data_IF_354795156637
#
_entry.id   IF_354795156637
#
_cell.length_a   1.000
_cell.length_b   1.000
_cell.length_c   1.000
_cell.angle_alpha   90.00
_cell.angle_beta   90.00
_cell.angle_gamma   90.00
#
_symmetry.space_group_name_H-M   'P 1'
#
loop_
_entity.id
_entity.type
_entity.pdbx_description
1 polymer ?
#
# COMPACT_ATOMS: atom_id res chain seq x y z
N UNK A 1 -3.26 -0.79 19.40
CA UNK A 1 -1.52 -0.49 19.51
C UNK A 1 -1.24 0.69 20.03
N UNK A 2 0.11 0.22 21.31
CA UNK A 2 -0.12 1.28 21.78
C UNK A 2 1.27 1.44 20.89
N UNK A 3 2.12 3.01 21.38
CA UNK A 3 2.44 3.50 20.04
C UNK A 3 4.30 3.56 20.14
N UNK A 4 4.57 3.11 18.98
CA UNK A 4 6.06 2.49 18.82
C UNK A 4 7.26 3.62 19.18
N UNK A 5 8.22 3.46 20.02
CA UNK A 5 9.07 4.26 19.85
C UNK A 5 10.65 3.56 19.41
N UNK A 6 11.14 4.39 18.45
CA UNK A 6 12.83 3.86 17.92
C UNK A 6 13.91 4.97 18.04
N UNK A 7 14.77 5.27 17.99
CA UNK A 7 15.52 6.18 17.28
C UNK A 7 14.99 7.45 17.57
N UNK A 8 14.16 8.42 18.54
CA UNK A 8 13.83 9.72 18.65
C UNK A 8 12.38 9.64 17.63
N UNK A 9 12.38 8.22 16.58
CA UNK A 9 10.89 8.55 16.45
C UNK A 9 9.69 7.79 16.85
N UNK A 10 8.03 7.99 16.58
CA UNK A 10 7.52 7.31 17.08
C UNK A 10 6.46 7.39 16.35
N UNK A 11 5.90 6.07 16.05
CA UNK A 11 4.13 5.87 15.23
C UNK A 11 3.65 5.40 16.35
N UNK A 12 2.49 5.95 15.69
CA UNK A 12 0.93 6.05 16.76
C UNK A 12 -0.27 5.90 16.16
N UNK A 13 -0.97 5.27 16.86
CA UNK A 13 -2.54 5.71 16.30
C UNK A 13 -3.08 7.96 16.22
N UNK A 14 -3.47 8.42 14.88
CA UNK A 14 -3.96 9.74 15.44
C UNK A 14 -5.29 9.53 16.38
N UNK A 15 -5.72 10.61 17.31
CA UNK A 15 -5.86 10.72 17.87
C UNK A 15 -6.85 12.35 17.86
N UNK A 16 -8.31 12.00 17.78
CA UNK A 16 -8.69 13.01 17.69
C UNK A 16 -8.85 14.09 16.44
N UNK A 17 -9.33 15.62 16.70
CA UNK A 17 -9.62 16.45 15.61
C UNK A 17 -8.34 16.96 15.36
N UNK A 18 -7.32 17.24 16.01
CA UNK A 18 -6.62 17.82 16.31
C UNK A 18 -5.23 17.03 14.66
N UNK A 19 -5.23 16.25 14.88
CA UNK A 19 -4.41 14.84 14.57
C UNK A 19 -5.11 14.88 12.98
N UNK A 20 -6.17 14.28 12.76
CA UNK A 20 -6.67 14.42 11.32
C UNK A 20 -6.52 15.87 10.58
N UNK A 21 -6.62 16.99 11.34
CA UNK A 21 -6.08 18.39 10.90
C UNK A 21 -4.60 18.00 10.42
N UNK A 22 -3.78 17.67 10.74
CA UNK A 22 -2.36 17.26 10.73
C UNK A 22 -2.05 16.11 9.55
N UNK A 23 -3.08 15.28 9.71
CA UNK A 23 -2.83 14.51 8.15
C UNK A 23 -3.81 14.63 7.13
N UNK A 24 -4.60 15.57 7.37
CA UNK A 24 -5.11 15.80 5.56
C UNK A 24 -4.43 16.97 5.21
N UNK A 25 -3.47 17.68 6.22
CA UNK A 25 -2.69 18.83 5.71
C UNK A 25 -1.37 17.72 5.04
N UNK A 26 -0.63 16.84 5.89
CA UNK A 26 0.67 16.20 5.21
C UNK A 26 -0.18 15.15 3.81
N UNK A 27 -1.39 14.48 3.56
CA UNK A 27 -2.12 13.58 2.95
C UNK A 27 -1.93 14.89 1.70
N UNK A 28 -2.41 16.10 1.52
CA UNK A 28 -2.92 16.95 0.50
C UNK A 28 -1.16 17.45 0.05
N UNK A 29 -0.43 17.37 0.73
CA UNK A 29 0.91 17.75 -0.02
C UNK A 29 1.48 16.29 -0.60
N UNK A 30 1.65 14.90 -0.27
CA UNK A 30 1.86 13.81 -0.99
C UNK A 30 0.78 12.89 -2.09
N UNK A 31 -0.48 13.74 -1.84
CA UNK A 31 -1.06 13.09 -3.02
C UNK A 31 -2.06 14.48 -3.63
N UNK A 32 -1.23 14.98 -4.15
CA UNK A 32 -1.97 16.33 -5.12
C UNK A 32 -2.77 15.97 -5.84
N UNK A 33 -4.08 16.00 -5.69
CA UNK A 33 -5.31 16.19 -6.99
C UNK A 33 -5.73 16.66 -7.77
N UNK A 34 -6.35 16.34 -8.75
CA UNK A 34 -6.85 17.40 -9.72
C UNK A 34 -7.85 18.32 -8.98
N UNK A 35 -9.09 17.80 -8.37
CA UNK A 35 -10.09 18.48 -7.57
C UNK A 35 -10.00 19.22 -6.53
N UNK A 36 -8.60 19.00 -6.14
CA UNK A 36 -8.08 19.50 -4.57
C UNK A 36 -8.44 18.60 -3.10
N UNK A 37 -9.62 17.91 -3.68
CA UNK A 37 -10.11 17.25 -2.24
C UNK A 37 -9.66 15.91 -1.90
N UNK A 38 -8.88 15.91 -0.56
CA UNK A 38 -7.61 14.48 -0.97
C UNK A 38 -8.53 13.76 0.33
N UNK A 39 -9.70 14.25 1.11
CA UNK A 39 -10.22 13.45 2.22
C UNK A 39 -11.45 12.40 1.68
N UNK A 40 -11.34 11.35 1.75
CA UNK A 40 -12.19 10.53 1.05
C UNK A 40 -12.94 9.56 2.26
N UNK A 41 -14.11 8.74 1.99
CA UNK A 41 -15.45 8.10 2.64
C UNK A 41 -14.86 6.80 3.49
N UNK A 42 -13.32 6.51 3.08
CA UNK A 42 -12.58 5.52 3.40
C UNK A 42 -11.70 6.18 5.15
N UNK A 43 -11.62 7.61 5.70
CA UNK A 43 -10.94 8.42 6.03
C UNK A 43 -11.71 8.35 7.81
N UNK A 44 -13.11 8.41 7.65
CA UNK A 44 -13.76 7.99 8.93
C UNK A 44 -13.80 6.06 9.21
N UNK A 45 -13.41 5.25 8.27
CA UNK A 45 -13.82 3.96 8.56
C UNK A 45 -11.94 3.60 9.02
N UNK A 46 -10.98 4.36 8.69
CA UNK A 46 -9.39 3.87 8.98
C UNK A 46 -8.92 4.14 10.17
N UNK A 47 -7.81 2.92 10.59
CA UNK A 47 -6.98 3.84 11.88
C UNK A 47 -6.00 4.34 10.86
N UNK A 48 -5.82 5.45 11.21
CA UNK A 48 -4.78 6.64 11.13
C UNK A 48 -3.25 6.29 11.58
N UNK A 49 -2.48 6.04 10.63
CA UNK A 49 -1.04 5.90 11.47
C UNK A 49 -0.41 6.68 11.59
N UNK A 50 0.29 7.42 12.44
CA UNK A 50 1.29 8.82 12.26
C UNK A 50 3.06 8.29 12.41
N UNK A 51 4.06 8.83 11.98
CA UNK A 51 5.16 8.56 12.37
C UNK A 51 5.55 9.84 12.27
N UNK A 52 6.45 10.35 13.86
CA UNK A 52 6.69 11.59 13.72
C UNK A 52 7.95 11.80 14.56
N UNK A 53 8.57 12.46 15.15
CA UNK A 53 9.70 12.85 15.66
C UNK A 53 9.03 13.28 17.48
N UNK A 54 9.92 12.25 18.36
CA UNK A 54 9.74 12.46 19.65
C UNK A 54 9.47 14.04 20.32
N UNK A 55 8.71 13.98 21.18
CA UNK A 55 7.95 15.00 21.90
C UNK A 55 6.92 15.94 20.99
N UNK A 56 6.03 14.96 19.90
CA UNK A 56 5.15 15.34 19.05
C UNK A 56 5.47 16.39 17.65
N UNK A 57 6.58 16.14 17.63
CA UNK A 57 7.26 17.23 15.97
C UNK A 57 6.87 17.17 14.75
N UNK A 58 7.58 17.18 13.84
CA UNK A 58 7.17 16.80 12.22
C UNK A 58 6.59 15.91 11.96
N UNK A 59 5.55 15.48 11.44
CA UNK A 59 5.51 14.17 10.42
C UNK A 59 5.75 14.07 9.64
N UNK A 60 6.71 12.79 10.04
CA UNK A 60 7.61 12.30 8.55
C UNK A 60 6.90 11.60 7.98
N UNK A 61 6.11 10.58 8.62
CA UNK A 61 5.51 9.32 7.54
C UNK A 61 4.26 9.36 8.09
N UNK A 62 3.15 8.81 7.03
CA UNK A 62 1.60 8.41 7.46
C UNK A 62 1.55 7.17 6.50
N UNK A 63 0.15 6.57 6.70
CA UNK A 63 -0.45 5.84 6.24
C UNK A 63 -1.59 5.38 7.09
N UNK A 64 -3.41 5.01 6.64
CA UNK A 64 -4.01 4.36 6.85
C UNK A 64 -4.52 2.93 6.88
N UNK A 65 -4.81 2.04 7.72
CA UNK A 65 -5.30 0.89 7.46
C UNK A 65 -6.89 0.86 7.87
N UNK A 66 -7.09 0.37 7.23
CA UNK A 66 -8.69 -1.10 6.91
C UNK A 66 -8.72 -2.16 7.53
N UNK A 67 -9.46 -2.47 8.49
CA UNK A 67 -9.24 -4.10 8.81
C UNK A 67 -10.71 -4.68 8.53
N UNK A 68 -10.67 -5.91 7.71
CA UNK A 68 -11.89 -6.87 7.35
C UNK A 68 -11.73 -8.15 8.60
N UNK A 69 -12.63 -8.27 8.85
CA UNK A 69 -12.83 -9.62 9.65
C UNK A 69 -12.84 -10.91 8.75
N UNK A 70 -13.44 -10.46 7.18
CA UNK A 70 -13.39 -11.91 6.49
C UNK A 70 -13.25 -11.35 5.52
N UNK A 71 -12.77 -11.88 4.41
CA UNK A 71 -12.74 -11.68 2.87
C UNK A 71 -13.75 -10.56 2.05
N UNK A 72 -15.05 -10.97 2.05
CA UNK A 72 -15.86 -10.79 1.64
C UNK A 72 -16.03 -9.01 2.32
N UNK A 73 -15.59 -8.87 3.35
CA UNK A 73 -15.54 -6.96 3.68
C UNK A 73 -14.82 -6.05 2.76
N UNK A 74 -13.89 -7.06 2.06
CA UNK A 74 -12.55 -6.12 0.93
C UNK A 74 -13.75 -5.50 0.06
N UNK A 75 -14.83 -5.89 -0.03
CA UNK A 75 -15.93 -5.00 -1.12
C UNK A 75 -15.95 -3.39 -0.57
N UNK A 76 -16.09 -3.52 0.97
CA UNK A 76 -15.94 -1.86 1.66
C UNK A 76 -14.70 -0.90 1.21
N UNK A 77 -13.87 -2.00 1.12
CA UNK A 77 -12.79 -0.78 0.54
C UNK A 77 -12.09 -0.11 -0.23
N UNK A 78 -11.13 0.54 -0.63
CA UNK A 78 -10.47 1.70 -1.58
C UNK A 78 -10.12 0.76 -2.67
N UNK A 79 -9.62 -0.57 -2.58
CA UNK A 79 -9.43 -1.28 -3.70
C UNK A 79 -10.86 -2.13 -4.31
N UNK A 80 -11.72 -1.97 -3.75
CA UNK A 80 -12.72 -2.54 -4.60
C UNK A 80 -13.81 -1.55 -5.24
N UNK A 81 -13.06 0.19 -5.00
CA UNK A 81 -13.76 0.99 -6.09
C UNK A 81 -12.95 0.76 -7.48
N UNK A 82 -12.24 0.36 -7.50
CA UNK A 82 -11.47 0.44 -8.81
C UNK A 82 -11.18 -1.32 -9.31
N UNK A 83 -11.19 -2.44 -8.21
CA UNK A 83 -10.90 -3.94 -8.75
C UNK A 83 -12.31 -4.55 -8.42
N UNK A 84 -12.63 -5.49 -8.85
CA UNK A 84 -13.43 -6.69 -8.67
C UNK A 84 -12.97 -7.40 -7.76
N UNK A 85 -12.59 -7.33 -6.68
CA UNK A 85 -12.25 -8.07 -5.41
C UNK A 85 -13.40 -9.24 -5.46
N UNK A 86 -14.10 -9.76 -5.18
CA UNK A 86 -15.02 -10.70 -5.56
C UNK A 86 -14.56 -11.77 -5.37
N UNK A 87 -13.32 -12.41 -6.45
CA UNK A 87 -12.56 -13.62 -5.92
C UNK A 87 -11.56 -13.92 -4.81
N UNK A 88 -11.58 -12.38 -4.08
CA UNK A 88 -10.72 -12.88 -2.69
C UNK A 88 -11.81 -13.04 -1.07
N UNK A 89 -13.27 -12.34 -1.82
CA UNK A 89 -14.53 -12.50 -0.72
C UNK A 89 -14.23 -13.61 -0.17
N UNK A 90 -13.99 -15.24 -0.62
CA UNK A 90 -13.55 -16.39 0.37
C UNK A 90 -12.14 -16.44 1.03
N UNK A 91 -11.73 -15.19 1.18
CA UNK A 91 -10.38 -15.52 2.24
C UNK A 91 -10.70 -15.71 3.00
N UNK A 92 -10.08 -17.09 3.91
CA UNK A 92 -10.37 -17.36 5.04
C UNK A 92 -9.94 -16.56 6.60
N UNK A 93 -8.87 -15.56 6.24
CA UNK A 93 -8.53 -14.69 7.83
C UNK A 93 -9.01 -13.54 7.53
N UNK A 94 -8.73 -12.14 8.29
CA UNK A 94 -9.07 -11.04 8.21
C UNK A 94 -7.87 -10.15 7.01
N UNK A 95 -8.65 -9.18 6.73
CA UNK A 95 -7.65 -8.57 5.79
C UNK A 95 -7.79 -7.16 5.99
N UNK A 96 -6.00 -6.71 5.93
CA UNK A 96 -5.88 -5.52 6.49
C UNK A 96 -5.47 -4.96 5.08
N UNK A 97 -6.49 -3.55 4.62
CA UNK A 97 -6.05 -3.02 3.75
C UNK A 97 -5.50 -1.51 3.89
N UNK A 98 -4.18 -1.22 3.28
CA UNK A 98 -3.16 -0.33 3.26
C UNK A 98 -3.66 0.90 2.53
N UNK A 99 -3.53 2.03 2.48
CA UNK A 99 -4.00 3.19 1.72
C UNK A 99 -3.43 4.27 2.59
N UNK A 100 -2.46 5.31 1.44
CA UNK A 100 -2.18 6.62 1.56
C UNK A 100 -1.36 6.34 2.16
N UNK A 101 0.20 5.62 1.90
CA UNK A 101 1.31 5.53 2.40
C UNK A 101 2.14 6.18 1.76
N UNK A 102 2.36 7.88 2.80
CA UNK A 102 3.23 8.91 2.07
C UNK A 102 4.69 8.93 3.29
N UNK A 103 5.65 9.59 3.21
CA UNK A 103 6.67 10.02 3.65
C UNK A 103 6.67 11.52 3.07
N UNK A 104 7.64 12.58 4.29
CA UNK A 104 7.39 13.83 4.03
C UNK A 104 8.34 14.08 2.77
N UNK A 105 7.93 15.61 2.20
CA UNK A 105 8.54 15.53 0.88
C UNK A 105 10.19 15.69 0.72
N UNK A 106 11.06 15.83 2.00
CA UNK A 106 13.02 16.12 1.90
C UNK A 106 13.27 14.49 1.59
N UNK A 107 12.73 13.33 1.03
CA UNK A 107 12.82 12.21 0.86
C UNK A 107 12.65 11.06 2.46
N UNK A 108 13.07 9.79 1.52
CA UNK A 108 12.11 8.22 1.86
C UNK A 108 13.70 8.27 3.58
N UNK A 109 13.26 8.77 4.35
CA UNK A 109 13.96 8.51 5.85
C UNK A 109 13.75 6.89 6.05
N UNK A 110 15.10 6.17 5.57
CA UNK A 110 15.18 4.68 6.32
C UNK A 110 14.67 4.28 7.74
N UNK A 111 14.41 4.60 8.53
CA UNK A 111 14.07 4.54 10.00
C UNK A 111 12.82 4.83 10.12
N UNK A 112 11.97 6.07 9.34
CA UNK A 112 10.85 6.09 9.27
C UNK A 112 9.81 4.97 8.82
N UNK A 113 9.92 4.83 7.23
CA UNK A 113 9.99 3.12 6.84
C UNK A 113 10.13 2.17 7.74
N UNK A 114 10.79 1.69 8.60
CA UNK A 114 11.25 0.81 9.31
C UNK A 114 10.25 1.17 10.34
N UNK A 115 9.70 2.23 10.90
CA UNK A 115 8.92 1.96 12.00
C UNK A 115 7.89 2.09 11.75
N UNK A 116 7.67 2.59 10.80
CA UNK A 116 6.38 2.80 10.15
C UNK A 116 6.04 1.24 9.51
N UNK A 117 6.61 0.23 8.72
CA UNK A 117 6.80 -0.93 8.91
C UNK A 117 6.07 -2.33 10.12
N UNK A 118 7.13 -1.52 11.31
CA UNK A 118 6.52 -1.87 12.77
C UNK A 118 5.52 -1.95 13.07
N UNK A 119 5.03 -0.84 12.87
CA UNK A 119 4.02 -0.28 13.18
C UNK A 119 2.60 -1.30 12.23
N UNK A 120 2.90 -1.28 10.93
CA UNK A 120 1.88 -2.02 9.93
C UNK A 120 2.12 -3.29 10.81
N UNK A 121 2.97 -3.94 11.03
CA UNK A 121 3.03 -5.59 11.47
C UNK A 121 2.41 -5.63 12.48
N UNK A 122 2.96 -4.80 13.16
CA UNK A 122 1.68 -4.74 14.89
C UNK A 122 0.13 -4.81 14.80
N UNK A 123 0.38 -4.28 13.77
CA UNK A 123 -1.54 -4.03 13.46
C UNK A 123 -2.38 -5.04 12.92
N UNK A 124 -1.09 -5.49 11.42
CA UNK A 124 -1.34 -7.24 10.97
C UNK A 124 -1.46 -8.35 11.78
N UNK A 125 -0.20 -8.26 12.66
CA UNK A 125 -0.56 -9.37 13.98
C UNK A 125 -1.83 -9.01 15.03
N UNK A 126 -1.94 -7.78 15.31
CA UNK A 126 -3.07 -7.65 16.28
C UNK A 126 -4.46 -8.02 15.75
N UNK A 127 -4.63 -7.19 14.82
CA UNK A 127 -5.93 -8.11 14.05
C UNK A 127 -5.69 -9.33 12.95
N UNK A 128 -4.77 -10.02 13.92
CA UNK A 128 -4.51 -11.72 13.15
C UNK A 128 -4.67 -11.43 11.14
N UNK A 129 -4.68 -10.98 10.85
CA UNK A 129 -4.56 -10.68 9.25
C UNK A 129 -4.33 -11.92 8.80
N UNK A 130 -4.91 -12.39 7.58
CA UNK A 130 -3.64 -13.67 7.31
C UNK A 130 -3.39 -12.60 5.51
N UNK A 131 -3.83 -11.97 4.90
CA UNK A 131 -3.98 -10.85 3.98
C UNK A 131 -3.77 -9.58 4.23
N UNK A 132 -2.70 -8.83 3.39
CA UNK A 132 -2.47 -7.42 3.14
C UNK A 132 -2.33 -7.56 1.90
N UNK A 133 -3.47 -5.66 1.47
CA UNK A 133 -4.10 -5.52 0.11
C UNK A 133 -3.72 -4.20 0.06
N UNK A 134 -3.77 -3.58 -0.98
CA UNK A 134 -3.64 -2.14 -1.18
C UNK A 134 -3.77 -1.76 -2.90
N UNK A 135 -3.25 -0.92 -3.34
CA UNK A 135 -3.13 -0.28 -4.35
C UNK A 135 -2.09 0.49 -4.66
N UNK A 136 -0.62 0.00 -5.09
CA UNK A 136 0.48 0.68 -5.15
C UNK A 136 0.79 0.74 -6.74
N UNK A 137 1.04 2.58 -6.36
CA UNK A 137 0.76 3.30 -7.85
C UNK A 137 2.50 3.80 -8.34
N UNK A 138 2.45 3.81 -9.44
CA UNK A 138 2.93 4.56 -10.33
C UNK A 138 3.22 6.07 -10.48
N UNK A 139 4.17 6.45 -10.49
CA UNK A 139 3.61 8.47 -10.79
C UNK A 139 3.60 8.74 -12.20
N UNK A 140 2.78 9.03 -12.54
CA UNK A 140 2.37 9.43 -13.70
C UNK A 140 1.83 8.58 -14.39
N UNK A 141 -0.23 8.74 -15.15
CA UNK A 141 -0.95 8.07 -15.83
C UNK A 141 -0.22 7.83 -16.80
N UNK A 142 0.55 7.35 -17.91
CA UNK A 142 1.09 7.09 -18.84
C UNK A 142 1.87 5.78 -18.40
N UNK A 143 1.14 4.84 -19.21
CA UNK A 143 1.67 3.60 -18.84
C UNK A 143 2.83 3.13 -19.88
N UNK A 144 2.58 3.76 -20.68
CA UNK A 144 4.14 3.60 -21.94
C UNK A 144 5.68 3.82 -20.96
N UNK A 145 5.58 5.15 -20.11
CA UNK A 145 6.16 5.55 -19.19
C UNK A 145 6.76 3.95 -18.15
N UNK A 146 5.37 3.31 -17.88
CA UNK A 146 6.12 2.11 -16.71
C UNK A 146 6.52 0.55 -17.17
N UNK A 147 6.66 0.93 -19.02
CA UNK A 147 6.03 -0.39 -19.48
C UNK A 147 7.46 -1.71 -18.86
N UNK A 148 8.21 -1.16 -18.94
CA UNK A 148 9.25 -2.02 -18.32
C UNK A 148 9.26 -2.39 -16.83
N UNK A 149 8.96 -1.31 -15.83
CA UNK A 149 8.33 -2.18 -14.87
C UNK A 149 7.01 -3.07 -14.60
N UNK A 150 6.28 -2.79 -15.84
CA UNK A 150 5.07 -3.85 -15.99
C UNK A 150 5.57 -4.81 -16.53
N UNK A 151 6.37 -4.96 -17.67
CA UNK A 151 6.65 -6.38 -18.02
C UNK A 151 7.47 -7.56 -16.90
N UNK A 152 8.17 -6.67 -16.03
CA UNK A 152 8.49 -7.43 -14.44
C UNK A 152 7.51 -7.80 -13.68
N UNK A 153 6.40 -6.79 -13.78
CA UNK A 153 5.36 -7.75 -12.83
C UNK A 153 4.71 -8.77 -13.61
N UNK A 154 4.47 -8.81 -15.07
CA UNK A 154 3.89 -9.49 -15.46
C UNK A 154 4.28 -10.79 -16.05
N UNK A 155 5.62 -10.76 -15.67
CA UNK A 155 6.56 -12.52 -15.45
C UNK A 155 6.56 -12.95 -14.89
N UNK A 156 6.92 -12.22 -13.16
CA UNK A 156 7.16 -13.47 -12.27
C UNK A 156 5.96 -12.72 -10.86
N UNK A 157 5.23 -11.82 -11.33
CA UNK A 157 4.75 -11.32 -9.95
C UNK A 157 3.07 -11.35 -9.59
N UNK A 158 2.70 -11.75 -10.95
CA UNK A 158 0.59 -11.94 -11.03
C UNK A 158 0.33 -13.23 -10.05
N UNK A 159 -0.63 -13.00 -9.41
CA UNK A 159 -1.10 -13.66 -8.26
C UNK A 159 -1.98 -14.62 -8.68
N UNK A 160 -1.91 -15.69 -7.58
CA UNK A 160 -3.31 -17.15 -7.68
C UNK A 160 -4.30 -16.53 -9.04
N UNK A 161 -4.47 -17.70 -9.72
CA UNK A 161 -5.50 -16.76 -10.44
C UNK A 161 -6.76 -16.75 -10.06
N UNK A 162 -6.92 -17.64 -8.46
CA UNK A 162 -8.24 -17.83 -7.62
C UNK A 162 -8.76 -16.82 -7.14
N UNK A 163 -7.55 -15.83 -6.66
CA UNK A 163 -7.36 -14.50 -5.80
C UNK A 163 -7.38 -13.29 -6.46
N UNK A 164 -6.87 -13.58 -8.03
CA UNK A 164 -6.68 -12.22 -8.88
C UNK A 164 -7.77 -11.46 -8.65
N UNK A 165 -8.09 -9.95 -8.07
CA UNK A 165 -8.67 -9.11 -8.92
C UNK A 165 -9.30 -9.03 -10.44
N UNK A 166 -11.18 -9.25 -10.40
CA UNK A 166 -11.22 -8.76 -11.98
C UNK A 166 -11.28 -7.11 -12.21
N UNK A 167 -11.65 -6.95 -13.53
CA UNK A 167 -11.74 -5.75 -14.04
C UNK A 167 -12.96 -4.68 -13.42
N UNK A 168 -12.65 -3.69 -12.74
CA UNK A 168 -14.13 -2.80 -12.21
C UNK A 168 -14.00 -1.50 -13.25
N UNK A 169 -12.69 -1.15 -12.91
CA UNK A 169 -12.08 0.45 -13.48
C UNK A 169 -12.73 1.11 -14.97
N UNK A 170 -12.70 1.86 -15.45
CA UNK A 170 -13.29 1.79 -16.93
C UNK A 170 -11.97 2.17 -18.08
N UNK A 171 -11.00 2.74 -17.01
CA UNK A 171 -9.69 2.34 -17.79
C UNK A 171 -8.57 2.14 -17.23
N UNK A 172 -8.35 1.05 -17.70
CA UNK A 172 -7.21 -0.08 -17.20
C UNK A 172 -6.32 -0.58 -18.83
N UNK A 173 -5.12 -1.16 -18.15
CA UNK A 173 -3.65 -1.20 -19.06
C UNK A 173 -3.74 -2.60 -18.61
N UNK A 174 -4.18 -3.79 -19.71
CA UNK A 174 -3.90 -5.29 -19.73
C UNK A 174 -2.65 -4.95 -19.99
N UNK A 175 -1.45 -5.41 -19.00
CA UNK A 175 0.05 -5.05 -19.00
C UNK A 175 0.74 -6.34 -19.23
N UNK A 176 0.05 -7.17 -19.49
CA UNK A 176 0.72 -8.75 -19.90
C UNK A 176 0.36 -9.20 -21.38
N UNK A 177 -1.09 -8.73 -21.72
CA UNK A 177 -1.14 -8.38 -23.30
C UNK A 177 -0.10 -7.38 -24.02
N UNK A 178 0.55 -6.21 -23.66
CA UNK A 178 1.01 -5.23 -23.94
C UNK A 178 2.39 -5.02 -24.11
N UNK A 179 2.70 -5.08 -22.69
CA UNK A 179 4.17 -4.69 -22.72
C UNK A 179 5.37 -5.74 -22.92
N UNK A 180 5.01 -6.97 -23.24
CA UNK A 180 6.26 -7.81 -23.87
C UNK A 180 7.43 -8.49 -22.82
N UNK A 181 8.26 -8.95 -23.58
CA UNK A 181 9.36 -9.36 -22.36
C UNK A 181 9.95 -8.52 -21.32
N UNK A 182 10.49 -9.06 -20.54
CA UNK A 182 11.51 -7.87 -19.39
C UNK A 182 12.88 -8.00 -20.73
N UNK A 183 13.54 -6.70 -20.93
CA UNK A 183 14.47 -6.43 -22.01
C UNK A 183 15.85 -6.44 -20.72
N UNK A 184 15.50 -5.55 -19.66
CA UNK A 184 16.30 -5.13 -19.11
C UNK A 184 15.74 -5.16 -16.90
N UNK A 185 16.04 -6.26 -16.50
CA UNK A 185 15.73 -6.68 -15.36
C UNK A 185 16.38 -5.15 -14.57
N UNK A 186 17.60 -5.39 -14.11
CA UNK A 186 18.04 -4.00 -13.71
C UNK A 186 16.95 -2.41 -13.29
N UNK A 187 16.78 -2.35 -14.97
CA UNK A 187 15.85 -0.99 -15.56
C UNK A 187 14.35 -1.15 -14.81
N UNK A 188 14.08 -2.46 -15.26
CA UNK A 188 12.74 -2.96 -14.70
C UNK A 188 12.69 -2.53 -13.46
N UNK A 189 13.30 -3.00 -12.47
CA UNK A 189 13.37 -3.19 -11.16
C UNK A 189 13.40 -1.82 -10.45
N UNK A 190 14.13 -0.91 -11.01
CA UNK A 190 14.52 0.35 -10.88
C UNK A 190 13.27 1.55 -11.39
N UNK A 191 12.70 1.07 -11.83
CA UNK A 191 11.13 1.57 -12.15
C UNK A 191 9.94 1.09 -11.25
N UNK A 192 10.07 0.20 -10.32
CA UNK A 192 9.09 -0.05 -10.05
C UNK A 192 8.91 1.27 -8.97
N UNK A 193 7.72 1.40 -7.90
CA UNK A 193 7.55 2.23 -7.29
C UNK A 193 8.64 1.24 -5.82
N UNK A 194 9.06 1.74 -4.52
CA UNK A 194 9.56 1.90 -3.75
C UNK A 194 9.01 0.70 -2.86
N UNK A 195 7.45 1.36 -2.70
CA UNK A 195 6.96 0.27 -2.05
C UNK A 195 6.91 -0.98 -2.27
N UNK A 196 5.88 -0.75 -3.74
CA UNK A 196 5.91 -2.02 -4.61
C UNK A 196 7.07 -2.93 -4.60
N UNK A 197 8.30 -2.47 -4.91
CA UNK A 197 9.40 -3.22 -4.63
C UNK A 197 9.79 -3.97 -3.22
N UNK A 198 8.85 -3.48 -2.21
CA UNK A 198 9.11 -3.68 -0.49
C UNK A 198 8.35 -4.73 -0.35
N UNK A 199 6.81 -4.64 -1.08
CA UNK A 199 5.83 -5.96 -0.99
C UNK A 199 6.35 -6.57 -1.71
N UNK A 200 7.24 -6.79 -2.63
CA UNK A 200 7.36 -8.02 -3.84
C UNK A 200 8.36 -8.62 -3.32
N UNK A 201 9.45 -8.17 -2.45
CA UNK A 201 10.49 -8.95 -1.60
C UNK A 201 9.62 -9.45 -0.52
N UNK A 202 8.91 -9.86 0.23
CA UNK A 202 7.78 -10.29 0.98
C UNK A 202 7.34 -11.40 0.21
N UNK A 203 7.09 -11.92 -0.92
CA UNK A 203 6.15 -12.39 -1.44
C UNK A 203 5.27 -11.73 -1.66
N UNK A 204 5.10 -10.63 -2.40
CA UNK A 204 3.39 -9.93 -2.23
C UNK A 204 3.44 -10.16 -3.95
N UNK A 205 2.33 -9.86 -4.47
CA UNK A 205 2.16 -10.25 -5.70
C UNK A 205 0.95 -9.06 -6.51
N UNK A 206 0.99 -9.37 -7.57
CA UNK A 206 -0.09 -8.09 -8.25
C UNK A 206 -1.40 -8.51 -8.92
N UNK A 207 -2.45 -7.68 -9.50
CA UNK A 207 -3.23 -7.97 -10.42
C UNK A 207 -2.79 -8.37 -12.21
N UNK A 208 -3.37 -8.82 -12.91
CA UNK A 208 -3.03 -8.80 -13.81
C UNK A 208 -3.07 -7.27 -14.90
N UNK A 209 -3.50 -6.09 -14.45
CA UNK A 209 -4.01 -5.43 -15.28
C UNK A 209 -3.70 -4.13 -14.13
N UNK A 210 -3.19 -2.79 -14.51
CA UNK A 210 -3.24 -1.44 -13.94
C UNK A 210 -4.24 -0.81 -14.12
N UNK A 211 -4.78 0.24 -12.99
CA UNK A 211 -5.55 1.22 -13.16
C UNK A 211 -4.95 2.69 -13.17
N UNK A 212 -5.92 2.88 -14.65
CA UNK A 212 -5.17 5.01 -14.65
C UNK A 212 -6.29 5.87 -13.90
N UNK A 213 -5.21 6.27 -12.72
CA UNK A 213 -6.09 7.40 -12.15
C UNK A 213 -5.67 8.82 -12.40
N UNK A 214 -6.21 9.48 -13.30
CA UNK A 214 -6.12 11.13 -13.79
C UNK A 214 -6.43 11.69 -12.68
N UNK A 215 -7.42 11.19 -11.76
CA UNK A 215 -7.02 12.26 -10.29
C UNK A 215 -5.82 12.08 -9.55
N UNK A 216 -5.14 11.41 -9.86
CA UNK A 216 -3.60 11.98 -8.60
C UNK A 216 -2.93 11.26 -9.82
N UNK A 217 -3.14 11.06 -11.05
CA UNK A 217 -1.88 11.25 -12.17
C UNK A 217 -0.98 10.50 -11.46
N UNK A 218 -1.57 8.85 -11.78
CA UNK A 218 -0.63 8.02 -11.26
C UNK A 218 -1.34 6.62 -12.32
N UNK A 219 -0.88 5.35 -11.98
CA UNK A 219 -1.01 4.09 -12.74
C UNK A 219 -0.85 3.06 -11.24
N UNK A 220 -1.88 2.74 -10.72
CA UNK A 220 -2.06 2.31 -9.80
C UNK A 220 -2.23 0.14 -10.29
N UNK A 221 -1.46 -0.68 -9.34
CA UNK A 221 -1.88 -1.99 -9.42
C UNK A 221 -2.33 -2.48 -8.23
N UNK A 222 -3.25 -3.43 -8.27
CA UNK A 222 -4.02 -4.47 -6.86
C UNK A 222 -2.50 -4.97 -6.15
N UNK A 223 -2.30 -5.18 -5.37
CA UNK A 223 -0.65 -5.95 -4.92
C UNK A 223 -1.73 -5.98 -3.32
N UNK A 224 -1.21 -7.61 -3.35
CA UNK A 224 -1.22 -8.18 -1.99
C UNK A 224 0.31 -8.84 -1.26
N UNK A 225 0.24 -9.54 -0.51
CA UNK A 225 0.99 -10.23 0.47
C UNK A 225 0.65 -11.32 1.89
N UNK A 226 0.63 -12.07 1.12
CA UNK A 226 0.08 -13.20 1.93
C UNK A 226 0.72 -13.44 3.63
N UNK A 227 0.28 -13.26 4.60
CA UNK A 227 1.29 -12.72 5.78
C UNK A 227 1.92 -14.16 6.15
N UNK A 228 1.62 -15.10 6.08
CA UNK A 228 2.28 -16.96 5.66
C UNK A 228 3.60 -16.97 4.96
N UNK A 229 3.75 -16.31 3.97
CA UNK A 229 4.42 -16.26 2.68
C UNK A 229 5.85 -15.39 3.27
N UNK A 230 5.43 -14.49 4.06
CA UNK A 230 6.40 -13.64 3.84
C UNK A 230 7.64 -14.65 4.63
N UNK A 231 8.94 -14.12 3.63
CA UNK A 231 10.10 -15.01 4.29
C UNK A 231 10.20 -14.62 5.50
N UNK A 232 10.85 -16.15 6.37
CA UNK A 232 10.82 -15.51 7.94
C UNK A 232 12.01 -14.67 8.49
N UNK A 233 13.39 -14.65 7.58
CA UNK A 233 13.76 -13.85 8.27
C UNK A 233 13.33 -12.38 8.01
N UNK A 234 12.54 -11.72 7.13
CA UNK A 234 11.73 -10.74 6.85
C UNK A 234 10.73 -10.14 7.97
N UNK A 235 10.16 -11.54 7.75
CA UNK A 235 9.13 -11.64 9.41
C UNK A 235 9.55 -11.09 10.72
N UNK A 236 10.86 -11.57 11.02
CA UNK A 236 11.54 -11.87 12.24
C UNK A 236 11.91 -10.51 12.23
N UNK A 237 12.52 -9.80 11.43
CA UNK A 237 12.70 -8.77 11.37
C UNK A 237 12.06 -7.46 11.70
N UNK A 238 10.86 -7.81 10.92
CA UNK A 238 9.73 -6.88 10.90
C UNK A 238 9.12 -6.48 12.62
N UNK A 239 8.78 -7.90 13.07
CA UNK A 239 8.32 -8.05 14.39
C UNK A 239 9.45 -7.61 15.56
N UNK A 240 10.81 -7.45 15.16
CA UNK A 240 11.78 -6.74 16.07
C UNK A 240 11.28 -5.76 16.08
N UNK A 241 11.01 -4.78 15.00
CA UNK A 241 10.60 -3.32 14.82
C UNK A 241 9.31 -3.25 15.70
N UNK A 242 8.25 -3.96 15.72
CA UNK A 242 6.75 -4.32 16.26
C UNK A 242 7.29 -4.49 17.76
N UNK A 243 7.64 -4.95 18.01
CA UNK A 243 7.95 -5.39 19.72
C UNK A 243 7.06 -6.67 20.07
#
# INVERSE_FOLDING_TARGET
MYPLVKGGLVARLAEGPADLDRVMAFRRAAFPRVSGQEEDAQDALSAHVIVEGAGGGAMLGYFRVMLFGWGAGLEQGYAARFYDVGPLSGYARPIAEMGRFCVAAGGVQPDVLRLAWGAMTRLVDEGQAGLLVGCTSFRGADWVLHRAGLALLAEGHLGPAEHRPGRRAAEVVDYPALVGPVRDRRVALAGLPPLLRTYLGMGGWVSDHAVVDRELDTLHVFTCVEVDRVPRARAVSLRAVAG
#
